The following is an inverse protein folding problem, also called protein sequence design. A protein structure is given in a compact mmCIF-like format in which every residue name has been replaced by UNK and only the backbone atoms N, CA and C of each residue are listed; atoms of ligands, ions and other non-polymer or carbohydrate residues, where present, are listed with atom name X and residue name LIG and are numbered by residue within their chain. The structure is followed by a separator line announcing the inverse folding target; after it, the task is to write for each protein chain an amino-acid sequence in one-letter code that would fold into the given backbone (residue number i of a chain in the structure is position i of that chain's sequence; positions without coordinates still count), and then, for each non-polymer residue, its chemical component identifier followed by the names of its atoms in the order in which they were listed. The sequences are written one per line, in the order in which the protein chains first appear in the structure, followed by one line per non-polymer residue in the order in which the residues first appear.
data_IF_151532723388
#
_entry.id   IF_151532723388
#
_cell.length_a   1.000
_cell.length_b   1.000
_cell.length_c   1.000
_cell.angle_alpha   90.00
_cell.angle_beta   90.00
_cell.angle_gamma   90.00
#
_symmetry.space_group_name_H-M   'P 1'
#
loop_
_entity.id
_entity.type
_entity.pdbx_description
1 polymer ?
#
# COMPACT_ATOMS: atom_id res chain seq x y z
N UNK A 1 4.40 -4.04 17.18
CA UNK A 1 5.26 -2.93 16.25
C UNK A 1 5.48 -4.07 15.26
N UNK A 2 5.02 -3.90 14.02
CA UNK A 2 6.02 -5.14 13.00
C UNK A 2 7.14 -4.74 12.08
N UNK A 3 7.69 -6.10 12.10
CA UNK A 3 8.95 -5.66 11.32
C UNK A 3 8.91 -6.04 9.67
N UNK A 4 9.81 -5.45 8.71
CA UNK A 4 9.76 -5.90 7.71
C UNK A 4 11.25 -6.32 7.86
N UNK A 5 11.84 -7.23 6.62
CA UNK A 5 12.83 -7.33 6.58
C UNK A 5 13.25 -8.24 4.85
N UNK A 6 14.22 -8.06 4.28
CA UNK A 6 14.53 -8.38 3.04
C UNK A 6 15.39 -9.98 3.36
N UNK A 7 15.14 -10.83 2.96
CA UNK A 7 16.25 -12.29 3.76
C UNK A 7 15.35 -13.33 1.82
N UNK A 8 16.59 -13.33 1.43
CA UNK A 8 17.09 -14.67 0.66
C UNK A 8 15.71 -14.25 -0.63
N UNK A 9 15.88 -13.03 -1.18
CA UNK A 9 14.59 -12.20 -2.35
C UNK A 9 13.54 -12.97 -1.35
N UNK A 10 12.87 -12.78 -0.49
CA UNK A 10 11.82 -13.00 0.19
C UNK A 10 11.86 -11.64 1.15
N UNK A 11 10.35 -11.07 0.97
CA UNK A 11 9.97 -9.79 2.28
C UNK A 11 9.47 -11.07 3.88
N UNK A 12 9.77 -10.49 4.20
CA UNK A 12 9.54 -11.20 5.98
C UNK A 12 8.99 -10.03 6.42
N UNK A 13 7.69 -10.33 6.80
CA UNK A 13 6.67 -9.86 7.63
C UNK A 13 6.56 -10.82 8.73
N UNK A 14 7.17 -10.06 10.17
CA UNK A 14 7.54 -10.56 11.37
C UNK A 14 7.84 -12.04 11.48
N UNK A 15 9.02 -12.25 10.72
CA UNK A 15 10.21 -13.20 10.06
C UNK A 15 9.10 -14.73 9.77
N UNK A 16 8.04 -14.13 9.12
CA UNK A 16 7.29 -15.17 8.36
C UNK A 16 7.43 -14.12 6.69
N UNK A 17 7.80 -15.24 5.61
CA UNK A 17 8.20 -15.30 4.50
C UNK A 17 6.51 -14.72 3.75
N UNK A 18 6.11 -13.79 3.07
CA UNK A 18 5.27 -13.08 2.28
C UNK A 18 5.65 -13.10 0.72
N UNK A 19 4.24 -13.55 0.05
CA UNK A 19 4.37 -12.88 -1.18
C UNK A 19 3.68 -11.74 -1.30
N UNK A 20 4.29 -10.34 -1.47
CA UNK A 20 3.29 -8.93 -1.85
C UNK A 20 3.00 -8.59 -3.21
N UNK A 21 1.69 -9.26 -3.45
CA UNK A 21 0.88 -8.10 -4.48
C UNK A 21 0.43 -7.18 -4.15
N UNK A 22 1.03 -6.24 -5.05
CA UNK A 22 0.74 -4.76 -5.31
C UNK A 22 0.14 -4.46 -6.57
N UNK A 23 -0.56 -3.21 -5.86
CA UNK A 23 -1.35 -1.52 -6.73
C UNK A 23 -1.13 -0.79 -6.93
N UNK A 24 -0.82 -0.14 -7.64
CA UNK A 24 -0.36 1.41 -7.88
C UNK A 24 -1.67 2.03 -7.96
N UNK A 25 -1.38 2.93 -7.33
CA UNK A 25 -2.60 4.16 -6.89
C UNK A 25 -2.11 5.43 -7.34
N UNK A 26 -2.35 6.45 -8.18
CA UNK A 26 -1.87 8.31 -7.97
C UNK A 26 -2.90 8.70 -6.86
N UNK A 27 -2.55 8.90 -5.76
CA UNK A 27 -3.88 9.69 -5.16
C UNK A 27 -4.07 11.08 -5.63
N UNK A 28 -3.33 11.92 -6.37
CA UNK A 28 -3.07 13.07 -6.89
C UNK A 28 -3.84 13.15 -8.32
N UNK A 29 -4.54 12.07 -8.79
CA UNK A 29 -5.41 12.25 -9.64
C UNK A 29 -6.98 11.73 -9.37
N UNK A 30 -6.82 11.87 -7.69
CA UNK A 30 -8.18 11.11 -7.59
C UNK A 30 -8.62 12.25 -6.38
N UNK A 31 -9.83 12.59 -6.42
CA UNK A 31 -10.50 13.04 -5.37
C UNK A 31 -10.80 12.18 -3.96
N UNK A 32 -10.32 12.71 -2.56
CA UNK A 32 -10.19 12.09 -1.56
C UNK A 32 -11.03 11.47 -1.16
N UNK A 33 -12.43 11.77 -1.49
CA UNK A 33 -13.77 10.96 -1.74
C UNK A 33 -13.91 9.54 -1.90
N UNK A 34 -12.91 9.44 -3.24
CA UNK A 34 -13.27 8.72 -4.16
C UNK A 34 -12.31 7.72 -3.98
N UNK A 35 -11.22 8.11 -2.77
CA UNK A 35 -10.24 6.52 -2.46
C UNK A 35 -10.30 5.42 -1.93
N UNK A 36 -11.51 5.22 -1.15
CA UNK A 36 -11.90 4.03 -0.61
C UNK A 36 -12.50 2.92 -1.84
N UNK A 37 -13.30 4.16 -2.70
CA UNK A 37 -13.93 2.87 -3.72
C UNK A 37 -12.88 2.60 -4.74
N UNK A 38 -11.35 3.14 -5.07
CA UNK A 38 -10.18 2.60 -5.65
C UNK A 38 -9.72 1.76 -5.39
N UNK A 39 -9.19 1.71 -3.46
CA UNK A 39 -8.46 0.80 -2.71
C UNK A 39 -9.31 -0.43 -2.20
N UNK A 40 -10.88 -0.38 -2.16
CA UNK A 40 -11.63 -1.57 -1.57
C UNK A 40 -11.36 -2.89 -2.59
N UNK A 41 -11.49 -2.48 -4.22
CA UNK A 41 -11.38 -3.60 -5.01
C UNK A 41 -10.04 -4.02 -5.13
N UNK A 42 -8.56 -3.04 -5.00
CA UNK A 42 -7.35 -3.80 -4.52
C UNK A 42 -7.15 -4.81 -3.76
N UNK A 43 -8.22 -4.25 -2.10
CA UNK A 43 -8.02 -5.25 -1.38
C UNK A 43 -8.71 -6.67 -1.63
N UNK A 44 -9.99 -6.14 -2.44
CA UNK A 44 -10.71 -7.72 -2.26
C UNK A 44 -10.29 -8.66 -3.66
N UNK A 45 -9.49 -8.07 -4.54
CA UNK A 45 -8.05 -8.81 -5.09
C UNK A 45 -7.35 -9.79 -4.54
N UNK A 46 -7.47 -10.08 -2.90
CA UNK A 46 -6.02 -10.75 -2.36
C UNK A 46 -4.89 -9.13 -2.50
N UNK A 47 -4.87 -8.10 -2.88
CA UNK A 47 -3.73 -7.06 -3.12
C UNK A 47 -3.43 -7.16 -1.35
N UNK A 48 -2.49 -7.14 -0.88
CA UNK A 48 -1.65 -7.07 0.36
C UNK A 48 -1.09 -5.56 0.34
N UNK A 49 -0.67 -4.86 -0.70
CA UNK A 49 0.11 -3.93 -0.83
C UNK A 49 -0.16 -2.75 -1.46
N UNK A 50 -0.81 -1.16 -1.52
CA UNK A 50 -0.59 -0.38 -2.43
C UNK A 50 0.40 0.74 -2.22
N UNK A 51 1.04 0.92 -3.16
CA UNK A 51 1.94 1.53 -4.02
C UNK A 51 1.21 3.28 -4.36
N UNK A 52 1.91 3.82 -3.06
CA UNK A 52 1.22 5.70 -3.87
C UNK A 52 2.08 6.17 -4.22
N UNK A 53 2.11 6.78 -5.53
CA UNK A 53 2.90 7.73 -5.92
C UNK A 53 2.76 9.53 -5.66
N UNK A 54 4.01 10.03 -5.14
CA UNK A 54 3.85 11.27 -4.31
C UNK A 54 3.73 12.18 -5.79
N UNK A 55 3.23 13.27 -5.76
CA UNK A 55 3.59 13.98 -7.16
C UNK A 55 5.16 15.18 -6.03
N UNK A 56 5.37 15.69 -5.46
CA UNK A 56 6.46 15.97 -4.82
C UNK A 56 6.48 15.77 -3.15
N UNK A 57 7.93 16.00 -3.00
CA UNK A 57 8.58 15.62 -1.59
C UNK A 57 7.69 16.05 -0.70
N UNK A 58 6.91 17.36 -0.72
CA UNK A 58 6.22 18.01 0.29
C UNK A 58 5.16 17.85 0.57
N UNK A 59 4.22 17.21 -0.46
CA UNK A 59 3.07 16.42 -0.29
C UNK A 59 2.71 15.90 1.11
N UNK A 60 1.68 15.87 1.75
CA UNK A 60 1.60 15.41 3.12
C UNK A 60 1.25 13.50 2.96
N UNK A 61 2.10 12.96 4.14
CA UNK A 61 1.77 11.92 3.67
C UNK A 61 0.75 11.03 3.75
N UNK A 62 -0.07 10.36 2.77
CA UNK A 62 -1.16 9.80 2.89
C UNK A 62 -0.88 8.70 4.23
N UNK A 63 -2.10 9.16 5.53
CA UNK A 63 -2.22 7.62 6.44
C UNK A 63 -3.25 6.95 6.12
N UNK A 64 -3.31 5.79 5.16
CA UNK A 64 -4.29 5.22 5.34
C UNK A 64 -4.58 4.31 6.29
N UNK A 65 -5.42 4.99 7.41
CA UNK A 65 -6.02 3.46 8.59
C UNK A 65 -6.71 2.59 7.98
N UNK A 66 -6.52 1.15 7.56
CA UNK A 66 -7.36 0.48 7.49
C UNK A 66 -7.75 -0.14 8.86
N UNK A 67 -9.14 0.16 8.70
CA UNK A 67 -9.71 -0.23 10.52
C UNK A 67 -10.52 -2.00 9.74
#
# INVERSE_FOLDING_TARGET
MARVALHRRRILLNDRPHLLLAGEVHYFRLDPGDWADRLHPLRDAGRVSVTVSRRTAEDPPIRLTLT
#
